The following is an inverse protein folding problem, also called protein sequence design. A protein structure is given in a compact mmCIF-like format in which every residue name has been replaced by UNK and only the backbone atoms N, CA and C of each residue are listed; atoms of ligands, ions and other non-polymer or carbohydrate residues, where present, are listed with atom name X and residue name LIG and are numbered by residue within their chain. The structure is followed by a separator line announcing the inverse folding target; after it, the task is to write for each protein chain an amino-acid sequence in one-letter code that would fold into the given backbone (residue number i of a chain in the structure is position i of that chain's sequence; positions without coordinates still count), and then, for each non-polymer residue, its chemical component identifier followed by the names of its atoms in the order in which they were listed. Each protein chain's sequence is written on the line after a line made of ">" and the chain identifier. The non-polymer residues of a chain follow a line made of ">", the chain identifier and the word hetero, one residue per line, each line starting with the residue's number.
data_IF_640004761140
#
_entry.id   IF_640004761140
#
_cell.length_a   1.000
_cell.length_b   1.000
_cell.length_c   1.000
_cell.angle_alpha   90.00
_cell.angle_beta   90.00
_cell.angle_gamma   90.00
#
_symmetry.space_group_name_H-M   'P 1'
#
loop_
_entity.id
_entity.type
_entity.pdbx_description
1 polymer ?
#
# COMPACT_ATOMS: atom_id res chain seq x y z
N UNK A 1 24.98 9.08 30.65
CA UNK A 1 24.82 8.01 29.97
C UNK A 1 25.76 7.53 28.99
N UNK A 2 26.18 5.97 29.09
CA UNK A 2 27.06 5.59 28.44
C UNK A 2 26.10 4.34 27.06
N UNK A 3 25.84 4.92 25.91
CA UNK A 3 25.19 4.27 24.76
C UNK A 3 26.50 3.41 23.82
N UNK A 4 26.15 2.29 23.67
CA UNK A 4 27.24 1.34 22.92
C UNK A 4 26.53 1.25 21.63
N UNK A 5 27.04 1.50 20.62
CA UNK A 5 26.81 0.66 19.01
C UNK A 5 26.79 -1.09 19.15
N UNK A 6 26.02 -1.10 18.23
CA UNK A 6 25.59 -2.55 18.00
C UNK A 6 24.79 -2.86 16.63
N UNK A 7 24.84 -3.88 16.16
CA UNK A 7 24.63 -4.01 14.51
C UNK A 7 24.45 -5.59 14.24
N UNK A 8 23.12 -5.82 14.03
CA UNK A 8 22.81 -6.72 13.96
C UNK A 8 22.44 -6.92 12.33
N UNK A 9 22.34 -8.38 11.90
CA UNK A 9 21.48 -8.97 10.54
C UNK A 9 20.33 -9.68 10.84
N UNK A 10 19.64 -9.15 10.04
CA UNK A 10 17.80 -9.57 10.53
C UNK A 10 17.59 -10.20 8.94
N UNK A 11 16.71 -11.75 8.52
CA UNK A 11 16.07 -11.41 7.27
C UNK A 11 14.94 -11.01 7.28
N UNK A 12 14.35 -9.57 6.39
CA UNK A 12 13.66 -8.99 6.32
C UNK A 12 12.69 -9.55 4.70
N UNK A 13 11.29 -9.56 4.66
CA UNK A 13 10.35 -9.89 3.83
C UNK A 13 10.74 -8.98 2.49
N UNK A 14 10.71 -9.18 1.19
CA UNK A 14 11.17 -8.33 0.05
C UNK A 14 9.97 -7.08 0.60
N UNK A 15 9.85 -6.29 -0.07
CA UNK A 15 8.93 -5.03 -0.36
C UNK A 15 7.84 -5.41 -1.28
N UNK A 16 7.76 -6.57 -2.46
CA UNK A 16 6.76 -6.75 -2.88
C UNK A 16 5.90 -7.75 -2.01
N UNK A 17 6.68 -8.72 -1.02
CA UNK A 17 6.23 -9.71 -0.59
C UNK A 17 5.25 -9.01 0.59
N UNK A 18 5.74 -7.75 1.01
CA UNK A 18 5.17 -7.07 2.24
C UNK A 18 4.11 -5.81 1.83
N UNK A 19 3.56 -5.65 0.61
CA UNK A 19 2.75 -5.18 -0.30
C UNK A 19 1.36 -6.14 -0.17
N UNK A 20 2.00 -7.46 -1.06
CA UNK A 20 0.61 -8.56 -0.77
C UNK A 20 0.36 -8.56 0.66
N UNK A 21 0.90 -8.86 1.72
CA UNK A 21 0.32 -8.79 2.35
C UNK A 21 -0.49 -7.53 3.50
N UNK A 22 -0.04 -6.31 3.05
CA UNK A 22 -0.53 -5.10 3.25
C UNK A 22 -2.33 -5.17 2.51
N UNK A 23 -2.25 -5.61 1.18
CA UNK A 23 -3.23 -5.81 0.10
C UNK A 23 -4.22 -7.10 1.59
N UNK A 24 -4.33 -7.99 1.78
CA UNK A 24 -4.67 -8.67 2.10
C UNK A 24 -5.05 -8.15 3.49
N UNK A 25 -4.27 -7.48 4.25
CA UNK A 25 -4.79 -6.59 5.74
C UNK A 25 -6.20 -5.89 5.22
N UNK A 26 -5.97 -5.24 4.22
CA UNK A 26 -6.81 -3.96 3.77
C UNK A 26 -7.87 -4.55 3.19
N UNK A 27 -7.92 -6.09 2.86
CA UNK A 27 -9.27 -6.89 3.10
C UNK A 27 -9.96 -7.64 3.77
N UNK A 28 -8.97 -7.62 5.21
CA UNK A 28 -9.64 -8.60 5.87
C UNK A 28 -10.03 -7.77 7.46
N UNK A 29 -9.35 -6.45 7.37
CA UNK A 29 -9.60 -6.19 9.17
C UNK A 29 -9.41 -3.95 8.81
N UNK A 30 -10.17 -3.59 9.57
CA UNK A 30 -10.38 -2.12 9.29
C UNK A 30 -9.07 -1.72 10.16
N UNK A 31 -8.71 -1.36 10.02
CA UNK A 31 -6.64 -0.22 10.36
C UNK A 31 -6.29 0.53 9.22
N UNK A 32 -6.39 1.58 9.37
CA UNK A 32 -6.10 3.01 8.05
C UNK A 32 -4.56 2.74 7.82
N UNK A 33 -3.88 2.25 9.07
CA UNK A 33 -2.60 2.24 9.30
C UNK A 33 -2.13 1.62 7.79
N UNK A 34 -2.75 0.50 7.39
CA UNK A 34 -2.69 -0.72 6.43
C UNK A 34 -2.46 0.36 5.06
N UNK A 35 -3.48 1.17 4.38
CA UNK A 35 -3.91 1.82 3.28
C UNK A 35 -2.77 2.61 3.60
N UNK A 36 -2.37 3.46 4.46
CA UNK A 36 -0.86 4.17 4.63
C UNK A 36 0.33 4.03 4.22
N UNK A 37 0.71 2.76 4.95
CA UNK A 37 2.04 2.02 4.77
C UNK A 37 1.85 1.27 3.23
N UNK A 38 0.68 0.93 2.63
CA UNK A 38 1.05 0.73 1.50
C UNK A 38 1.00 1.52 0.44
N UNK A 39 0.27 2.70 0.60
CA UNK A 39 0.37 4.25 -0.16
C UNK A 39 1.78 4.67 -0.30
N UNK A 40 2.24 4.88 0.69
CA UNK A 40 3.53 5.10 1.41
C UNK A 40 4.99 4.11 0.59
N UNK A 41 5.10 2.80 0.81
CA UNK A 41 5.89 2.12 -0.26
C UNK A 41 6.16 2.33 -1.45
N UNK A 42 4.62 2.19 -2.51
CA UNK A 42 4.60 2.41 -3.53
C UNK A 42 5.20 3.93 -4.26
N UNK A 43 5.30 4.80 -3.12
CA UNK A 43 5.42 6.53 -3.77
C UNK A 43 6.90 6.32 -3.22
N UNK A 44 7.11 5.92 -2.30
CA UNK A 44 8.95 6.11 -1.82
C UNK A 44 9.65 4.85 -1.97
N UNK A 45 8.97 4.00 -3.16
CA UNK A 45 10.08 2.76 -3.06
C UNK A 45 11.41 3.36 -3.73
N UNK A 46 12.95 2.99 -3.79
CA UNK A 46 14.05 3.85 -4.67
C UNK A 46 13.87 3.51 -5.74
N UNK A 47 13.43 1.90 -6.10
CA UNK A 47 13.65 1.50 -7.27
C UNK A 47 11.93 1.55 -8.07
N UNK A 48 11.56 2.52 -7.33
CA UNK A 48 9.98 2.39 -8.60
C UNK A 48 9.16 1.94 -8.14
N UNK A 49 7.84 2.05 -8.52
CA UNK A 49 6.54 1.17 -8.52
C UNK A 49 6.81 0.28 -9.84
N UNK A 50 7.19 0.66 -10.58
CA UNK A 50 7.25 -0.02 -12.09
C UNK A 50 8.10 -1.58 -11.43
N UNK A 51 9.05 -1.47 -10.69
CA UNK A 51 9.83 -2.21 -10.11
C UNK A 51 8.81 -3.63 -9.32
N UNK A 52 8.07 -2.93 -8.53
CA UNK A 52 7.12 -3.22 -7.79
C UNK A 52 6.42 -4.13 -8.18
N UNK A 53 5.34 -3.64 -9.85
CA UNK A 53 4.76 -4.19 -10.88
C UNK A 53 5.07 -5.25 -11.58
N UNK A 54 6.66 -4.77 -11.70
CA UNK A 54 7.45 -6.55 -12.47
C UNK A 54 7.34 -7.46 -11.89
N UNK A 55 7.84 -7.20 -10.39
CA UNK A 55 7.41 -7.99 -9.72
C UNK A 55 6.48 -9.65 -9.06
N UNK A 56 5.25 -8.36 -9.48
CA UNK A 56 4.03 -8.73 -9.04
C UNK A 56 3.50 -9.47 -10.42
N UNK A 57 3.83 -9.67 -11.39
CA UNK A 57 3.50 -9.50 -12.91
C UNK A 57 3.89 -10.88 -12.56
N UNK A 58 5.41 -11.18 -12.73
CA UNK A 58 5.95 -12.58 -12.99
C UNK A 58 5.21 -13.74 -11.73
N UNK A 59 4.01 -13.13 -11.08
CA UNK A 59 4.05 -14.07 -9.91
C UNK A 59 2.22 -13.91 -9.96
N UNK A 60 1.76 -13.17 -10.98
CA UNK A 60 -0.11 -13.07 -11.14
C UNK A 60 -0.29 -14.33 -10.94
N UNK A 61 -0.08 -15.32 -11.38
CA UNK A 61 -0.64 -17.03 -10.97
C UNK A 61 -0.44 -17.66 -9.82
N UNK A 62 -0.28 -17.07 -9.14
CA UNK A 62 0.15 -17.46 -7.55
C UNK A 62 -1.04 -16.73 -6.79
N UNK A 63 -2.42 -17.87 -6.06
CA UNK A 63 -3.29 -17.68 -5.59
C UNK A 63 -3.30 -15.98 -4.61
N UNK A 64 -2.05 -15.81 -4.15
CA UNK A 64 -2.40 -15.17 -2.95
C UNK A 64 -2.06 -13.74 -3.65
N UNK A 65 -1.69 -13.58 -4.87
CA UNK A 65 -0.90 -12.08 -5.57
C UNK A 65 -2.38 -12.16 -6.36
N UNK A 66 -3.11 -12.88 -6.76
CA UNK A 66 -3.98 -12.96 -7.78
C UNK A 66 -4.95 -12.01 -6.48
N UNK A 67 -5.60 -13.04 -5.42
CA UNK A 67 -6.53 -12.35 -4.43
C UNK A 67 -5.95 -10.95 -4.16
N UNK A 68 -4.92 -10.54 -3.92
CA UNK A 68 -4.24 -8.95 -3.47
C UNK A 68 -4.68 -8.45 -4.00
N UNK A 69 -4.32 -8.42 -5.77
CA UNK A 69 -4.93 -7.50 -6.83
C UNK A 69 -6.55 -7.53 -6.75
N UNK A 70 -7.09 -8.46 -6.76
CA UNK A 70 -9.08 -8.15 -6.53
C UNK A 70 -9.11 -7.18 -5.23
N UNK A 71 -8.51 -7.53 -4.23
CA UNK A 71 -8.90 -6.83 -3.40
C UNK A 71 -8.71 -5.26 -3.22
N UNK A 72 -7.19 -4.85 -3.34
CA UNK A 72 -6.61 -3.34 -4.50
C UNK A 72 -8.30 -3.10 -5.45
N UNK A 73 -8.20 -3.71 -6.48
CA UNK A 73 -9.58 -3.52 -7.68
C UNK A 73 -11.04 -3.11 -6.47
N UNK A 74 -11.37 -3.47 -5.87
CA UNK A 74 -12.70 -3.79 -5.16
C UNK A 74 -12.07 -2.54 -3.89
N UNK A 75 -11.17 -2.35 -3.01
CA UNK A 75 -11.36 -1.18 -2.14
C UNK A 75 -10.74 -0.29 -2.75
N UNK A 76 -10.28 -0.12 -3.97
CA UNK A 76 -9.49 1.21 -3.92
C UNK A 76 -10.61 1.50 -5.39
N UNK A 77 -11.55 1.26 -5.52
CA UNK A 77 -12.47 1.18 -6.81
C UNK A 77 -12.84 2.90 -7.60
N UNK A 78 -12.72 3.55 -6.21
CA UNK A 78 -13.26 5.18 -6.65
C UNK A 78 -12.39 5.97 -5.36
N UNK A 79 -12.88 7.06 -5.23
CA UNK A 79 -11.70 8.01 -4.66
C UNK A 79 -12.94 8.14 -3.03
N UNK A 80 -14.33 7.61 -3.14
CA UNK A 80 -14.99 7.28 -1.72
C UNK A 80 -15.11 5.84 -1.26
N UNK A 81 -14.27 4.91 -2.29
CA UNK A 81 -14.58 3.65 -1.58
C UNK A 81 -13.66 3.33 -0.52
N UNK A 82 -13.86 2.17 0.15
CA UNK A 82 -12.99 2.02 1.61
C UNK A 82 -11.67 2.26 1.87
N UNK A 83 -10.42 1.89 0.87
CA UNK A 83 -9.03 1.92 0.87
C UNK A 83 -8.83 3.81 0.68
N UNK A 84 -8.79 4.64 -0.24
CA UNK A 84 -8.50 5.62 -0.30
C UNK A 84 -9.24 6.64 1.12
N UNK A 85 -10.62 6.01 1.47
CA UNK A 85 -11.53 6.81 2.65
C UNK A 85 -10.34 6.26 3.88
N UNK A 86 -9.70 5.30 4.33
CA UNK A 86 -8.68 4.87 5.26
C UNK A 86 -7.66 5.64 5.16
N UNK A 87 -7.12 6.18 4.14
CA UNK A 87 -6.07 6.86 3.69
C UNK A 87 -6.69 8.08 4.41
N UNK A 88 -7.37 8.97 4.35
CA UNK A 88 -8.54 10.18 5.05
C UNK A 88 -8.09 9.97 6.23
N UNK A 89 -8.44 8.98 6.71
CA UNK A 89 -8.93 8.72 8.21
C UNK A 89 -7.59 8.79 9.53
N UNK A 90 -6.65 7.96 8.48
CA UNK A 90 -5.09 8.34 8.94
C UNK A 90 -4.26 9.48 9.35
N UNK A 91 -4.28 10.20 8.33
CA UNK A 91 -4.09 11.28 8.32
C UNK A 91 -4.76 12.23 9.09
N UNK A 92 -6.53 12.14 9.24
CA UNK A 92 -6.86 12.84 9.92
C UNK A 92 -7.04 14.21 9.86
N UNK A 93 -6.86 14.68 8.85
CA UNK A 93 -6.96 15.87 8.16
C UNK A 93 -8.38 16.93 9.14
N UNK A 94 -7.92 18.03 9.30
CA UNK A 94 -9.03 18.69 9.84
C UNK A 94 -10.02 19.52 9.10
N UNK A 95 -10.13 19.92 7.68
CA UNK A 95 -10.27 20.33 6.98
C UNK A 95 -10.64 19.19 5.71
N UNK A 96 -12.11 19.80 4.81
CA UNK A 96 -12.28 19.06 3.91
C UNK A 96 -11.49 19.14 2.18
N UNK A 97 -11.07 19.71 2.21
CA UNK A 97 -9.69 20.07 1.02
C UNK A 97 -8.48 19.21 0.92
N UNK A 98 -8.13 18.94 2.34
CA UNK A 98 -7.14 18.16 2.35
C UNK A 98 -7.34 16.68 2.33
N UNK A 99 -8.63 16.53 3.00
CA UNK A 99 -9.16 14.95 2.95
C UNK A 99 -9.31 14.65 1.61
N UNK A 100 -10.14 15.36 0.77
CA UNK A 100 -10.01 15.04 -0.79
C UNK A 100 -8.97 14.75 -1.20
N UNK A 101 -7.71 15.46 -0.77
CA UNK A 101 -6.34 15.52 -1.79
C UNK A 101 -6.10 13.90 -1.04
N UNK A 102 -5.87 13.45 -0.07
CA UNK A 102 -5.76 12.36 0.68
C UNK A 102 -6.51 11.06 -0.03
N UNK A 103 -8.00 11.54 -0.21
CA UNK A 103 -8.58 10.43 -0.70
C UNK A 103 -8.26 9.85 -2.39
N UNK A 104 -8.08 11.25 -3.06
CA UNK A 104 -7.56 11.51 -4.41
C UNK A 104 -6.25 10.78 -4.86
N UNK A 105 -5.55 10.77 -3.76
CA UNK A 105 -3.98 10.14 -3.87
C UNK A 105 -3.65 9.16 -3.58
N UNK A 106 -4.03 8.42 -2.87
CA UNK A 106 -4.44 7.27 -2.19
C UNK A 106 -5.62 6.03 -3.79
N UNK A 107 -6.43 6.91 -4.36
CA UNK A 107 -7.07 6.37 -5.07
C UNK A 107 -5.83 6.55 -6.49
N UNK A 108 -5.50 7.44 -6.89
CA UNK A 108 -4.27 7.37 -7.67
C UNK A 108 -3.32 6.65 -7.81
N UNK A 109 -2.50 6.72 -6.32
CA UNK A 109 -1.38 5.84 -6.72
C UNK A 109 -1.80 4.25 -7.02
N UNK A 110 -2.70 3.75 -6.28
CA UNK A 110 -2.82 2.64 -6.27
C UNK A 110 -3.46 1.86 -7.78
N UNK A 111 -4.68 2.93 -8.14
CA UNK A 111 -4.83 2.52 -9.50
C UNK A 111 -3.63 2.59 -10.74
N UNK A 112 -2.69 3.51 -10.34
CA UNK A 112 -1.66 3.66 -11.09
C UNK A 112 -0.96 2.25 -11.27
N UNK A 113 -0.87 1.37 -9.75
CA UNK A 113 0.25 0.69 -9.80
C UNK A 113 -0.67 -0.88 -10.13
N UNK A 114 -1.86 -0.75 -9.99
CA UNK A 114 -2.97 -1.81 -10.62
C UNK A 114 -2.70 -1.57 -12.32
N UNK A 115 -2.93 -0.51 -13.32
CA UNK A 115 -2.56 -0.67 -14.13
C UNK A 115 -1.15 -0.71 -14.87
N UNK A 116 -0.12 -0.90 -13.95
CA UNK A 116 0.88 -1.11 -14.12
C UNK A 116 1.01 -3.27 -14.37
N UNK A 117 0.10 -3.83 -14.14
CA UNK A 117 0.12 -5.21 -13.77
C UNK A 117 -0.94 -6.13 -14.90
#
# INVERSE_FOLDING_TARGET
>A
MRGANNTVRLRVASLADFLVMKAHAIGGRDKPKDTYDFCYCLEQFPAGMDKLAEDWKKRVGEKNIARAIEILREKFASVEAFGPQQLVEFHSAPDADTQAMHARRAYEVVKQFLDLL
#
